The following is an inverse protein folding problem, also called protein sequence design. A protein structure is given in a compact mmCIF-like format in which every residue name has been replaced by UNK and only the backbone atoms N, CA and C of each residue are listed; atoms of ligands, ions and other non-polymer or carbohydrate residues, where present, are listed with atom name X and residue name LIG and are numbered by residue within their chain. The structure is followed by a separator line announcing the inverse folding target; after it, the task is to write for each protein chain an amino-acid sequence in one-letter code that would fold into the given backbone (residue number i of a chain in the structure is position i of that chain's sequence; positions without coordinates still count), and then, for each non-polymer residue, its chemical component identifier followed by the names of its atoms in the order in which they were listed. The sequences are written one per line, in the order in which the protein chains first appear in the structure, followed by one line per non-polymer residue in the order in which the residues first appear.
data_IF_580403921399
#
_entry.id   IF_580403921399
#
_cell.length_a   1.000
_cell.length_b   1.000
_cell.length_c   1.000
_cell.angle_alpha   90.00
_cell.angle_beta   90.00
_cell.angle_gamma   90.00
#
_symmetry.space_group_name_H-M   'P 1'
#
loop_
_entity.id
_entity.type
_entity.pdbx_description
1 polymer ?
#
# COMPACT_ATOMS: atom_id res chain seq x y z
N UNK A 1 10.49 -25.37 -17.20
CA UNK A 1 10.17 -23.89 -16.22
C UNK A 1 9.65 -23.36 -15.84
N UNK A 2 10.79 -23.37 -14.83
CA UNK A 2 9.52 -22.63 -13.27
C UNK A 2 8.85 -21.58 -13.98
N UNK A 3 7.55 -21.08 -13.87
CA UNK A 3 6.93 -19.76 -14.36
C UNK A 3 7.27 -19.35 -12.68
N UNK A 4 7.74 -18.67 -12.39
CA UNK A 4 8.06 -17.21 -11.46
C UNK A 4 7.47 -16.52 -11.72
N UNK A 5 6.01 -16.16 -10.73
CA UNK A 5 5.39 -15.03 -10.84
C UNK A 5 6.26 -13.91 -10.45
N UNK A 6 6.08 -13.26 -11.41
CA UNK A 6 7.44 -11.40 -11.08
C UNK A 6 5.88 -10.73 -10.19
N UNK A 7 6.19 -10.50 -9.30
CA UNK A 7 4.92 -9.86 -8.77
C UNK A 7 5.99 -8.33 -8.93
N UNK A 8 5.21 -7.92 -10.37
CA UNK A 8 5.30 -6.93 -11.03
C UNK A 8 4.59 -5.26 -9.69
N UNK A 9 4.59 -4.20 -9.52
CA UNK A 9 4.22 -3.13 -8.82
C UNK A 9 3.16 -2.82 -10.19
N UNK A 10 1.91 -2.82 -10.04
CA UNK A 10 0.64 -2.28 -11.49
C UNK A 10 0.81 -0.95 -11.79
N UNK A 11 1.78 0.21 -10.84
CA UNK A 11 2.71 1.77 -11.25
C UNK A 11 4.23 1.09 -11.15
N UNK A 12 5.25 1.37 -11.98
CA UNK A 12 6.38 0.48 -12.11
C UNK A 12 7.34 2.03 -11.34
N UNK A 13 6.64 2.68 -11.37
CA UNK A 13 7.15 4.48 -10.48
C UNK A 13 6.96 4.13 -8.86
N UNK A 14 6.15 3.47 -8.49
CA UNK A 14 5.86 3.79 -7.32
C UNK A 14 6.62 2.49 -6.44
N UNK A 15 7.18 1.71 -7.39
CA UNK A 15 8.00 0.37 -6.73
C UNK A 15 8.66 0.85 -5.34
N UNK A 16 9.21 2.02 -5.24
CA UNK A 16 10.56 2.55 -4.53
C UNK A 16 9.35 2.93 -3.16
N UNK A 17 8.19 3.47 -3.26
CA UNK A 17 7.51 3.96 -2.69
C UNK A 17 6.82 2.86 -1.69
N UNK A 18 6.45 1.54 -2.82
CA UNK A 18 5.81 0.58 -2.11
C UNK A 18 6.58 -0.46 -1.38
N UNK A 19 8.05 -0.19 -2.15
CA UNK A 19 9.18 -1.24 -0.91
C UNK A 19 9.54 -0.22 0.29
N UNK A 20 9.76 1.05 0.63
CA UNK A 20 10.18 2.02 1.41
C UNK A 20 8.59 1.53 2.59
N UNK A 21 7.31 1.78 1.89
CA UNK A 21 5.79 1.05 2.73
C UNK A 21 6.41 0.04 3.66
N UNK A 22 6.81 -1.45 2.92
CA UNK A 22 6.40 -2.67 3.18
C UNK A 22 7.30 -2.69 4.67
N UNK A 23 8.80 -1.73 4.17
CA UNK A 23 9.41 -2.13 5.54
C UNK A 23 8.82 -1.09 7.09
N UNK A 24 8.15 0.03 6.56
CA UNK A 24 7.42 0.80 7.38
C UNK A 24 6.52 0.17 8.36
N UNK A 25 5.66 -0.99 7.91
CA UNK A 25 4.74 -2.00 8.00
C UNK A 25 5.46 -3.04 8.98
N UNK A 26 6.84 -3.70 8.08
CA UNK A 26 7.50 -4.51 9.12
C UNK A 26 7.91 -4.24 9.97
N UNK A 27 8.03 -2.94 10.22
CA UNK A 27 8.52 -2.41 11.53
C UNK A 27 7.72 -2.05 12.80
N UNK A 28 6.46 -1.64 12.05
CA UNK A 28 5.26 -1.40 13.19
C UNK A 28 4.96 -2.49 13.36
N UNK A 29 4.70 -4.11 12.62
CA UNK A 29 4.53 -5.52 13.32
C UNK A 29 5.43 -6.34 13.48
N UNK A 30 6.47 -5.62 13.86
CA UNK A 30 7.75 -6.15 14.90
C UNK A 30 8.39 -7.71 14.02
N UNK A 31 8.52 -7.24 12.32
CA UNK A 31 8.27 -8.31 11.60
C UNK A 31 9.96 -8.37 11.23
N UNK A 32 11.11 -9.04 11.61
CA UNK A 32 12.06 -9.00 11.32
C UNK A 32 12.85 -8.85 9.37
N UNK A 33 11.61 -8.10 8.76
CA UNK A 33 11.90 -8.21 6.79
C UNK A 33 13.45 -7.35 6.59
N UNK A 34 13.63 -8.29 5.69
CA UNK A 34 15.10 -7.52 4.96
C UNK A 34 14.69 -7.39 3.71
N UNK A 35 16.17 -6.75 3.30
CA UNK A 35 15.86 -6.21 1.83
C UNK A 35 16.41 -7.63 0.71
N UNK A 36 17.02 -8.45 1.63
CA UNK A 36 17.24 -10.05 1.04
C UNK A 36 16.13 -11.14 0.83
N UNK A 37 16.61 -12.13 1.63
CA UNK A 37 15.74 -13.65 1.34
C UNK A 37 15.20 -13.32 3.12
N UNK A 38 14.16 -13.64 2.81
CA UNK A 38 13.27 -14.01 4.17
C UNK A 38 12.50 -14.90 3.72
N UNK A 39 12.65 -15.98 3.03
CA UNK A 39 11.95 -17.43 3.29
C UNK A 39 12.44 -17.98 4.42
N UNK A 40 13.15 -17.70 5.50
CA UNK A 40 13.46 -18.10 7.31
C UNK A 40 12.61 -17.27 7.68
N UNK A 41 11.48 -16.21 7.44
CA UNK A 41 10.43 -15.83 8.56
C UNK A 41 9.01 -16.72 7.75
N UNK A 42 8.29 -17.08 8.80
CA UNK A 42 7.43 -17.77 8.88
C UNK A 42 5.73 -17.20 7.77
N UNK A 43 5.30 -18.11 6.85
CA UNK A 43 3.98 -17.51 5.89
C UNK A 43 3.34 -16.37 6.48
N UNK A 44 2.91 -16.95 8.15
CA UNK A 44 2.06 -15.90 8.90
C UNK A 44 2.79 -14.21 9.16
N UNK A 45 4.32 -14.16 9.14
CA UNK A 45 4.97 -13.16 9.29
C UNK A 45 5.00 -12.88 7.98
N UNK A 46 5.62 -13.14 6.51
CA UNK A 46 5.69 -12.67 5.11
C UNK A 46 4.33 -11.84 4.78
N UNK A 47 3.15 -12.97 5.39
CA UNK A 47 1.60 -12.53 4.99
C UNK A 47 1.30 -11.72 5.73
N UNK A 48 0.78 -11.41 6.97
CA UNK A 48 0.70 -10.24 7.84
C UNK A 48 1.39 -8.85 7.47
N UNK A 49 2.44 -8.79 7.03
CA UNK A 49 3.41 -7.15 6.38
C UNK A 49 2.49 -7.18 5.36
N UNK A 50 2.20 -7.84 3.96
CA UNK A 50 1.51 -8.05 2.87
C UNK A 50 0.03 -7.35 3.56
N UNK A 51 -0.90 -8.20 4.32
CA UNK A 51 -2.25 -7.99 4.81
C UNK A 51 -2.01 -6.57 5.30
N UNK A 52 -1.55 -6.23 6.04
CA UNK A 52 -1.04 -4.74 6.96
C UNK A 52 -1.30 -3.82 5.92
N UNK A 53 0.16 -3.70 4.80
CA UNK A 53 0.04 -2.89 3.76
C UNK A 53 -1.17 -2.49 2.91
N UNK A 54 -2.19 -3.65 2.72
CA UNK A 54 -3.33 -3.24 2.12
C UNK A 54 -4.42 -2.70 2.41
N UNK A 55 -4.57 -3.47 3.92
CA UNK A 55 -5.41 -2.64 4.75
C UNK A 55 -4.90 -0.98 5.49
N UNK A 56 -3.91 -0.44 5.71
CA UNK A 56 -3.38 0.72 5.67
C UNK A 56 -3.13 1.72 4.31
N UNK A 57 -3.62 1.05 2.82
CA UNK A 57 -3.58 1.74 1.82
C UNK A 57 -5.44 2.27 1.65
N UNK A 58 -6.23 0.69 2.00
CA UNK A 58 -7.62 0.82 2.12
C UNK A 58 -8.28 1.96 3.19
N UNK A 59 -7.81 1.76 4.18
CA UNK A 59 -7.74 3.08 4.80
C UNK A 59 -7.63 4.66 4.50
N UNK A 60 -6.22 4.45 4.11
CA UNK A 60 -5.52 5.57 3.45
C UNK A 60 -6.52 6.35 1.83
N UNK A 61 -7.18 5.50 1.47
CA UNK A 61 -8.31 5.52 -0.15
C UNK A 61 -9.65 6.16 1.13
N UNK A 62 -10.18 5.43 1.65
CA UNK A 62 -11.73 5.37 2.60
C UNK A 62 -11.58 6.93 3.33
N UNK A 63 -10.14 7.38 3.53
CA UNK A 63 -10.23 9.01 3.69
C UNK A 63 -10.37 10.23 3.04
N UNK A 64 -9.04 9.50 1.99
CA UNK A 64 -9.64 10.45 0.84
C UNK A 64 -11.11 10.49 0.32
N UNK A 65 -11.71 9.50 0.03
CA UNK A 65 -13.33 8.89 -0.43
C UNK A 65 -13.76 10.34 0.60
N UNK A 66 -14.20 9.61 2.13
CA UNK A 66 -14.98 10.81 2.92
C UNK A 66 -14.50 11.99 3.27
N UNK A 67 -13.31 12.40 3.03
CA UNK A 67 -13.12 13.34 2.93
C UNK A 67 -12.86 14.33 1.48
N UNK A 68 -13.75 13.76 0.74
CA UNK A 68 -14.19 14.07 -1.02
C UNK A 68 -15.21 13.98 -0.83
N UNK A 69 -16.13 13.48 0.07
CA UNK A 69 -17.79 12.95 0.16
C UNK A 69 -18.57 14.40 -0.18
N UNK A 70 -17.83 15.59 0.42
CA UNK A 70 -18.25 17.12 0.85
C UNK A 70 -17.72 18.12 1.18
N UNK A 71 -17.33 18.98 -0.09
CA UNK A 71 -16.53 19.81 -0.52
C UNK A 71 -16.93 20.48 -1.55
N UNK A 72 -18.25 20.85 -1.44
CA UNK A 72 -18.62 21.83 -2.68
C UNK A 72 -18.01 22.55 -3.18
N UNK A 73 -18.14 22.70 -4.38
CA UNK A 73 -17.47 23.44 -5.31
C UNK A 73 -19.07 23.68 -6.33
N UNK A 74 -19.77 24.54 -5.48
CA UNK A 74 -21.12 24.95 -6.54
C UNK A 74 -20.43 25.80 -7.22
N UNK A 75 -20.67 25.19 -9.27
CA UNK A 75 -20.30 26.04 -9.93
C UNK A 75 -21.94 26.94 -9.97
N UNK A 76 -22.18 27.95 -8.90
CA UNK A 76 -23.26 29.20 -9.13
C UNK A 76 -22.44 29.68 -9.86
N UNK A 77 -23.84 30.31 -11.21
CA UNK A 77 -23.51 30.78 -12.08
C UNK A 77 -22.47 32.32 -11.51
N UNK A 78 -21.97 32.68 -12.48
CA UNK A 78 -22.31 34.13 -12.54
C UNK A 78 -22.76 34.63 -14.15
N UNK A 79 -22.96 35.11 -14.54
CA UNK A 79 -23.83 35.63 -16.07
C UNK A 79 -22.36 36.60 -16.54
N UNK A 80 -21.99 36.46 -17.47
CA UNK A 80 -22.28 37.72 -18.59
C UNK A 80 -21.80 36.84 -19.88
#
# INVERSE_FOLDING_TARGET
MANRSSNTAAVPEAKGALDRFKFEVANELGVPLTDGYNGNLTSKQNGSVGGYMVKKMIEAQERQMSGTGMSGSNMSGTQF
#
